data_IF_984818122493
#
_entry.id   IF_984818122493
#
_cell.length_a   1.000
_cell.length_b   1.000
_cell.length_c   1.000
_cell.angle_alpha   90.00
_cell.angle_beta   90.00
_cell.angle_gamma   90.00
#
_symmetry.space_group_name_H-M   'P 1'
#
loop_
_entity.id
_entity.type
_entity.pdbx_description
1 polymer ?
#
# COMPACT_ATOMS: atom_id res chain seq x y z
N UNK A 1 4.75 -15.25 16.15
CA UNK A 1 5.45 -14.51 16.00
C UNK A 1 5.21 -12.95 16.31
N UNK A 2 5.70 -12.45 16.84
CA UNK A 2 5.88 -11.12 18.13
C UNK A 2 6.07 -10.17 16.65
N UNK A 3 4.96 -9.09 16.51
CA UNK A 3 5.37 -7.87 15.43
C UNK A 3 6.55 -7.12 15.73
N UNK A 4 7.07 -6.72 14.80
CA UNK A 4 8.43 -5.98 14.89
C UNK A 4 8.05 -4.73 14.39
N UNK A 5 7.47 -3.32 15.37
CA UNK A 5 7.17 -2.20 14.80
C UNK A 5 8.06 -1.43 13.85
N UNK A 6 7.47 -0.99 12.75
CA UNK A 6 8.35 -0.64 11.39
C UNK A 6 8.49 1.28 11.75
N UNK A 7 9.43 1.67 11.04
CA UNK A 7 9.55 3.23 10.91
C UNK A 7 8.47 3.67 9.89
N UNK A 8 8.07 3.45 9.07
CA UNK A 8 7.24 3.70 8.35
C UNK A 8 5.83 3.65 8.73
N UNK A 9 5.64 3.44 10.05
CA UNK A 9 4.05 2.74 10.44
C UNK A 9 3.35 4.61 10.57
N UNK A 10 4.40 5.20 11.40
CA UNK A 10 3.56 6.75 11.27
C UNK A 10 3.36 7.56 10.14
N UNK A 11 4.05 7.54 8.99
CA UNK A 11 4.37 7.92 7.97
C UNK A 11 3.39 7.58 6.98
N UNK A 12 3.19 6.26 7.55
CA UNK A 12 2.01 5.53 6.50
C UNK A 12 0.55 5.79 6.91
N UNK A 13 0.37 5.48 8.20
CA UNK A 13 -1.28 6.04 8.64
C UNK A 13 -1.65 7.46 7.97
N UNK A 14 -0.43 8.55 8.25
CA UNK A 14 -1.02 10.15 7.92
C UNK A 14 -1.04 9.77 6.62
N UNK A 15 -0.61 9.14 6.12
CA UNK A 15 -0.30 9.56 4.11
C UNK A 15 -1.68 8.51 3.87
N UNK A 16 -2.47 7.60 4.51
CA UNK A 16 -3.89 7.02 4.38
C UNK A 16 -4.92 7.95 4.77
N UNK A 17 -4.73 9.35 5.39
CA UNK A 17 -5.79 10.15 5.40
C UNK A 17 -5.39 11.10 4.65
N UNK A 18 -4.57 11.34 3.50
CA UNK A 18 -4.63 12.43 2.21
C UNK A 18 -4.70 11.32 0.96
N UNK A 19 -4.22 10.65 0.46
CA UNK A 19 -4.37 9.81 -0.34
C UNK A 19 -5.40 8.90 -0.12
N UNK A 20 -6.10 8.61 -1.23
CA UNK A 20 -7.59 7.94 -1.58
C UNK A 20 -6.97 6.51 -1.85
N UNK A 21 -5.75 6.53 -2.54
CA UNK A 21 -5.20 5.26 -2.50
C UNK A 21 -3.81 5.04 -1.98
N UNK A 22 -3.21 3.97 -1.23
CA UNK A 22 -1.83 3.82 -1.24
C UNK A 22 -1.47 2.36 -1.94
N UNK A 23 -0.16 2.58 -2.39
CA UNK A 23 0.42 1.35 -2.62
C UNK A 23 1.83 1.18 -2.26
N UNK A 24 1.70 -0.16 -0.85
CA UNK A 24 2.76 -0.78 -0.71
C UNK A 24 3.44 -1.63 -1.38
N UNK A 25 4.66 -1.10 -2.05
CA UNK A 25 5.80 -2.27 -3.01
C UNK A 25 7.33 -2.68 -2.13
N UNK A 26 7.53 -3.33 -2.58
CA UNK A 26 8.69 -3.99 -2.05
C UNK A 26 9.02 -5.33 -2.47
N UNK A 27 10.35 -6.01 -1.71
CA UNK A 27 10.68 -7.28 -2.45
C UNK A 27 9.51 -8.36 -1.30
N UNK A 28 9.75 -9.77 -1.98
CA UNK A 28 9.16 -10.52 -1.07
C UNK A 28 9.44 -10.91 -0.11
N UNK A 29 8.19 -11.33 0.83
CA UNK A 29 9.00 -11.81 2.21
C UNK A 29 9.67 -10.74 3.01
N UNK A 30 9.62 -9.33 2.78
CA UNK A 30 9.54 -8.62 3.88
C UNK A 30 8.82 -8.24 4.98
N UNK A 31 7.44 -8.75 4.56
CA UNK A 31 6.69 -8.86 5.06
C UNK A 31 5.22 -7.32 5.18
N UNK A 32 5.43 -6.93 3.82
CA UNK A 32 4.32 -6.26 3.31
C UNK A 32 2.94 -6.70 4.22
N UNK A 33 2.40 -7.25 3.67
CA UNK A 33 1.21 -8.05 4.19
C UNK A 33 0.56 -7.85 5.56
N UNK A 34 1.47 -8.36 6.44
CA UNK A 34 1.78 -8.83 7.85
C UNK A 34 1.36 -6.73 8.57
N UNK A 35 2.78 -6.02 7.95
CA UNK A 35 2.24 -4.92 8.13
C UNK A 35 1.06 -3.86 8.24
N UNK A 36 0.75 -4.16 6.84
CA UNK A 36 -0.62 -3.70 6.36
C UNK A 36 -1.79 -4.23 7.26
N UNK A 37 -1.85 -5.18 7.13
CA UNK A 37 -3.25 -5.64 8.50
C UNK A 37 -2.72 -5.71 9.79
N UNK A 38 -1.93 -5.23 10.20
CA UNK A 38 -1.23 -4.76 11.62
C UNK A 38 -1.48 -3.05 11.56
N UNK A 39 -1.36 -2.30 10.57
CA UNK A 39 -2.23 -0.90 10.73
C UNK A 39 -3.16 -0.44 10.11
N UNK A 40 -4.10 -1.69 10.30
CA UNK A 40 -5.19 -1.74 9.37
C UNK A 40 -6.15 -0.97 10.41
N UNK A 41 -7.30 -0.14 9.86
CA UNK A 41 -8.16 -0.32 10.99
C UNK A 41 -9.27 -1.77 10.59
N UNK A 42 -9.98 -2.45 11.51
CA UNK A 42 -11.00 -3.09 12.08
C UNK A 42 -11.68 -3.65 10.38
N UNK A 43 -12.37 -1.98 10.57
CA UNK A 43 -13.00 -2.01 9.62
C UNK A 43 -12.89 -2.19 7.97
N UNK A 44 -11.19 -2.33 7.73
CA UNK A 44 -11.35 -2.56 6.64
C UNK A 44 -11.09 -3.45 6.02
N UNK A 45 -12.24 -3.92 5.10
CA UNK A 45 -11.84 -5.78 4.13
C UNK A 45 -10.16 -5.93 3.45
N UNK A 46 -10.66 -7.41 3.48
CA UNK A 46 -9.00 -7.55 3.12
C UNK A 46 -9.34 -8.55 2.46
N UNK A 47 -8.61 -8.64 0.86
CA UNK A 47 -8.63 -9.77 -0.03
C UNK A 47 -7.23 -9.99 -0.82
N UNK A 48 -6.69 -11.61 -1.23
CA UNK A 48 -5.71 -11.56 -1.87
C UNK A 48 -6.03 -12.11 -3.07
N UNK A 49 -5.15 -11.67 -3.70
CA UNK A 49 -5.13 -11.88 -5.12
C UNK A 49 -3.94 -13.24 -5.68
N UNK A 50 -3.54 -13.90 -4.66
CA UNK A 50 -3.05 -15.33 -4.61
C UNK A 50 -3.73 -16.29 -4.62
N UNK A 51 -5.45 -15.79 -4.22
CA UNK A 51 -6.68 -16.83 -4.09
C UNK A 51 -7.01 -16.89 -5.67
N UNK A 52 -6.84 -17.93 -6.50
CA UNK A 52 -7.22 -18.15 -7.53
C UNK A 52 -8.69 -17.71 -7.74
N UNK A 53 -9.86 -18.15 -6.92
CA UNK A 53 -11.23 -17.86 -6.95
C UNK A 53 -10.96 -15.76 -7.47
N UNK A 54 -10.83 -15.30 -6.77
CA UNK A 54 -10.71 -14.11 -6.19
C UNK A 54 -9.57 -13.01 -7.75
N UNK A 55 -8.92 -13.92 -7.33
CA UNK A 55 -8.13 -13.13 -8.97
C UNK A 55 -8.58 -13.34 -10.51
N UNK A 56 -9.86 -14.51 -10.74
CA UNK A 56 -10.00 -14.52 -11.58
C UNK A 56 -11.55 -13.57 -11.70
N UNK A 57 -11.97 -13.49 -10.97
CA UNK A 57 -13.14 -12.80 -10.53
C UNK A 57 -12.61 -11.23 -10.66
N UNK A 58 -11.34 -10.54 -10.34
CA UNK A 58 -10.87 -9.36 -10.24
C UNK A 58 -10.63 -9.22 -11.98
N UNK A 59 -10.06 -9.98 -12.80
CA UNK A 59 -9.96 -10.38 -14.08
C UNK A 59 -10.87 -9.90 -15.34
N UNK A 60 -11.77 -11.20 -14.68
CA UNK A 60 -13.18 -11.42 -15.70
C UNK A 60 -14.16 -10.23 -15.56
N UNK A 61 -14.68 -9.61 -14.20
CA UNK A 61 -15.46 -8.81 -14.00
C UNK A 61 -14.83 -8.04 -12.67
N UNK A 62 -14.28 -6.83 -13.00
CA UNK A 62 -13.63 -6.24 -11.72
C UNK A 62 -14.94 -5.32 -11.20
N UNK A 63 -15.80 -5.23 -12.06
CA UNK A 63 -16.91 -4.25 -11.18
C UNK A 63 -17.37 -5.02 -10.23
N UNK A 64 -17.97 -6.31 -10.85
CA UNK A 64 -18.74 -7.48 -9.26
C UNK A 64 -17.39 -7.58 -8.04
N UNK A 65 -16.13 -7.75 -8.59
CA UNK A 65 -15.13 -7.48 -7.58
C UNK A 65 -15.12 -6.35 -6.96
N UNK A 66 -15.47 -5.20 -7.11
CA UNK A 66 -15.25 -4.38 -6.25
C UNK A 66 -16.69 -3.61 -5.58
N UNK A 67 -17.82 -4.03 -6.14
CA UNK A 67 -18.97 -4.54 -4.85
C UNK A 67 -19.09 -5.28 -3.93
N UNK A 68 -18.46 -6.76 -4.18
CA UNK A 68 -18.32 -7.39 -3.03
C UNK A 68 -17.22 -7.14 -2.35
N UNK A 69 -16.32 -6.16 -2.57
CA UNK A 69 -14.99 -5.83 -1.38
C UNK A 69 -14.74 -4.48 -1.61
N UNK A 70 -15.62 -3.98 -1.12
CA UNK A 70 -16.24 -2.24 -0.97
C UNK A 70 -15.49 -1.86 0.07
N UNK A 71 -14.78 -0.62 -0.41
CA UNK A 71 -13.70 -0.01 -0.09
C UNK A 71 -14.54 0.77 1.68
N UNK A 72 -13.35 1.07 2.67
CA UNK A 72 -12.06 0.69 2.77
C UNK A 72 -11.73 -0.64 2.71
N UNK A 73 -10.70 -0.90 1.69
CA UNK A 73 -10.29 -2.46 1.21
C UNK A 73 -8.53 -2.17 1.19
N UNK A 74 -8.09 -3.47 1.74
CA UNK A 74 -6.66 -3.83 1.13
C UNK A 74 -6.60 -5.27 0.22
N UNK A 75 -6.05 -4.50 -1.13
CA UNK A 75 -5.97 -5.65 -1.95
C UNK A 75 -4.65 -5.49 -1.66
N UNK A 76 -4.00 -7.33 -1.52
CA UNK A 76 -2.88 -7.75 -1.66
C UNK A 76 -2.53 -9.06 -2.85
N UNK A 77 -1.35 -8.11 -3.33
CA UNK A 77 -0.85 -8.66 -4.92
C UNK A 77 -1.36 -8.37 -5.84
N UNK A 78 -1.73 -6.68 -6.17
CA UNK A 78 -2.64 -6.35 -7.35
C UNK A 78 -2.36 -6.68 -8.55
N UNK A 79 -0.22 -6.84 -8.73
CA UNK A 79 0.13 -6.97 -9.86
C UNK A 79 -0.92 -8.32 -10.64
N UNK A 80 -1.47 -8.98 -9.93
CA UNK A 80 -2.25 -10.55 -10.12
C UNK A 80 -3.34 -10.18 -11.26
N UNK A 81 -3.95 -8.55 -11.22
CA UNK A 81 -4.93 -8.52 -11.66
C UNK A 81 -5.02 -6.49 -11.59
N UNK A 82 -4.42 -6.08 -13.27
CA UNK A 82 -3.99 -4.83 -13.03
C UNK A 82 -5.28 -4.12 -13.82
N UNK A 83 -6.27 -4.97 -14.53
CA UNK A 83 -7.50 -4.94 -15.02
C UNK A 83 -8.33 -4.35 -13.87
N UNK A 84 -7.91 -4.43 -12.54
CA UNK A 84 -9.06 -3.45 -11.35
C UNK A 84 -9.02 -2.20 -11.58
N UNK A 85 -7.48 -2.06 -12.11
CA UNK A 85 -6.87 -0.44 -11.82
C UNK A 85 -8.00 0.76 -12.05
N UNK A 86 -7.95 0.76 -13.63
CA UNK A 86 -9.13 1.87 -14.16
C UNK A 86 -10.50 1.98 -13.58
N UNK A 87 -10.91 0.67 -12.92
CA UNK A 87 -12.16 0.64 -12.37
C UNK A 87 -12.11 1.43 -10.24
N UNK A 88 -10.72 0.91 -9.96
CA UNK A 88 -10.19 1.60 -8.47
C UNK A 88 -10.27 3.40 -8.96
N UNK A 89 -10.36 3.29 -10.67
CA UNK A 89 -9.57 5.14 -10.26
C UNK A 89 -11.26 5.64 -10.42
N UNK A 90 -12.31 5.03 -11.15
CA UNK A 90 -13.77 5.53 -11.14
C UNK A 90 -13.98 5.48 -9.91
N UNK A 91 -14.11 4.40 -8.96
CA UNK A 91 -14.48 4.47 -8.04
C UNK A 91 -13.86 5.92 -6.88
N UNK A 92 -12.65 6.26 -6.80
CA UNK A 92 -12.05 7.24 -6.37
C UNK A 92 -12.46 8.55 -6.47
N UNK A 93 -12.51 9.19 -8.51
CA UNK A 93 -13.29 10.01 -8.81
C UNK A 93 -14.62 10.19 -8.20
N UNK A 94 -15.46 9.17 -8.63
CA UNK A 94 -16.69 9.43 -7.63
C UNK A 94 -16.91 10.10 -6.19
N UNK A 95 -16.26 9.17 -5.24
CA UNK A 95 -15.91 9.37 -4.07
C UNK A 95 -15.15 10.37 -3.37
N UNK A 96 -13.90 10.15 -3.96
CA UNK A 96 -13.26 11.52 -3.48
C UNK A 96 -12.68 11.21 -1.87
N UNK A 97 -12.56 10.42 -1.27
CA UNK A 97 -12.53 9.48 -0.15
C UNK A 97 -11.35 9.41 0.24
N UNK A 98 -10.80 9.62 1.43
CA UNK A 98 -8.93 9.12 1.39
C UNK A 98 -9.29 7.65 2.18
N UNK A 99 -7.98 7.11 1.72
CA UNK A 99 -7.41 5.89 2.88
C UNK A 99 -8.71 4.04 1.98
N UNK A 100 -9.82 5.27 0.50
CA UNK A 100 -9.98 4.21 0.29
C UNK A 100 -9.64 2.58 -0.07
N UNK A 101 -8.46 2.65 -1.01
CA UNK A 101 -7.73 1.66 -1.40
C UNK A 101 -6.15 1.44 -0.80
N UNK A 102 -5.73 0.29 0.29
CA UNK A 102 -4.57 -0.21 0.26
C UNK A 102 -3.90 -1.35 -0.35
N UNK A 103 -2.92 -1.16 -1.47
CA UNK A 103 -2.59 -2.15 -1.97
C UNK A 103 -1.29 -2.29 -2.12
N UNK A 104 -0.89 -3.82 -2.44
CA UNK A 104 0.62 -4.52 -2.59
C UNK A 104 0.27 -4.76 -3.58
N UNK A 105 2.44 -4.86 -3.48
CA UNK A 105 2.59 -5.34 -5.13
C UNK A 105 4.21 -5.79 -4.39
N UNK A 106 4.61 -6.45 -5.79
CA UNK A 106 6.19 -6.26 -5.73
C UNK A 106 6.77 -5.44 -6.36
N UNK A 107 7.67 -5.45 -6.58
CA UNK A 107 8.52 -4.26 -7.53
C UNK A 107 8.72 -4.91 -8.82
N UNK A 108 7.87 -4.49 -9.13
CA UNK A 108 7.84 -5.20 -10.99
C UNK A 108 7.32 -3.82 -12.09
N UNK A 109 8.48 -3.61 -12.40
CA UNK A 109 8.44 -2.30 -13.57
C UNK A 109 7.20 -2.07 -14.50
N UNK A 110 6.49 -3.03 -14.35
CA UNK A 110 5.41 -2.91 -15.12
C UNK A 110 4.22 -3.03 -14.81
N UNK A 111 4.25 -3.35 -13.48
CA UNK A 111 3.13 -3.04 -12.31
C UNK A 111 3.33 -1.66 -11.52
N UNK A 112 4.41 -1.29 -11.27
CA UNK A 112 4.62 0.11 -11.51
C UNK A 112 3.78 1.11 -12.22
N UNK A 113 4.61 1.18 -13.31
CA UNK A 113 3.81 1.73 -14.76
C UNK A 113 2.60 1.68 -14.52
N UNK A 114 1.68 0.77 -15.13
CA UNK A 114 0.25 0.82 -14.47
C UNK A 114 -0.13 1.76 -13.33
N UNK A 115 0.03 1.33 -12.09
CA UNK A 115 -0.43 2.21 -11.29
C UNK A 115 -0.19 3.59 -11.27
N UNK A 116 1.36 3.86 -11.82
CA UNK A 116 1.45 5.46 -12.22
C UNK A 116 0.65 5.95 -13.44
N UNK A 117 0.26 5.53 -14.59
CA UNK A 117 -0.80 5.60 -14.86
C UNK A 117 -2.22 5.86 -15.09
N UNK A 118 -2.31 4.69 -14.31
CA UNK A 118 -4.12 4.72 -14.05
C UNK A 118 -4.64 5.01 -13.00
N UNK A 119 -3.88 5.66 -11.59
CA UNK A 119 -3.90 6.25 -10.69
C UNK A 119 -3.02 7.46 -10.35
N UNK A 120 -2.61 7.83 -11.27
CA UNK A 120 -1.95 9.59 -11.36
C UNK A 120 -2.51 10.53 -10.67
N UNK A 121 -1.95 10.75 -9.38
CA UNK A 121 -2.61 12.09 -8.37
C UNK A 121 -3.22 11.86 -7.63
N UNK A 122 -3.55 10.29 -7.32
CA UNK A 122 -4.46 9.16 -6.38
C UNK A 122 -3.97 8.45 -5.55
N UNK A 123 -2.29 8.07 -5.91
CA UNK A 123 -2.08 7.00 -5.27
C UNK A 123 -0.74 7.64 -4.69
N UNK A 124 -0.50 7.65 -2.74
CA UNK A 124 0.60 7.36 -2.34
C UNK A 124 1.31 6.15 -3.00
N UNK A 125 2.64 6.33 -3.06
CA UNK A 125 3.64 4.99 -3.11
C UNK A 125 4.94 5.01 -2.18
N UNK A 126 4.27 3.85 -1.70
CA UNK A 126 5.80 3.13 -0.79
C UNK A 126 6.73 2.23 -1.27
N UNK A 127 7.82 2.22 -0.99
CA UNK A 127 8.56 1.06 -0.86
C UNK A 127 8.92 0.54 0.71
N UNK A 128 8.62 -0.77 0.86
CA UNK A 128 8.99 -1.30 2.17
C UNK A 128 9.98 -2.07 1.95
N UNK A 129 11.43 -2.08 2.47
CA UNK A 129 12.51 -2.80 2.55
C UNK A 129 12.70 -3.98 3.69
N UNK A 130 13.30 -4.75 4.15
CA UNK A 130 13.71 -5.94 4.77
C UNK A 130 13.68 -4.91 6.25
N UNK A 131 13.83 -5.80 7.49
CA UNK A 131 14.07 -5.63 8.59
C UNK A 131 15.11 -4.08 8.59
N UNK A 132 15.03 -2.62 9.08
CA UNK A 132 16.83 -1.98 9.62
C UNK A 132 17.18 -2.89 10.86
N UNK A 133 18.32 -2.51 11.26
CA UNK A 133 19.01 -3.13 12.53
C UNK A 133 18.40 -1.95 13.22
N UNK A 134 18.08 -0.73 13.55
CA UNK A 134 17.48 -0.12 14.49
C UNK A 134 15.98 -0.66 14.69
N UNK A 135 15.19 -1.24 13.41
CA UNK A 135 13.97 -1.76 14.08
C UNK A 135 14.15 -3.09 14.85
N UNK A 136 15.17 -4.40 14.42
CA UNK A 136 15.70 -5.50 14.88
C UNK A 136 15.59 -5.10 16.84
N UNK A 137 16.80 -4.16 16.67
CA UNK A 137 17.12 -3.70 17.97
C UNK A 137 15.86 -2.76 19.02
N UNK A 138 14.98 -2.36 18.38
CA UNK A 138 13.48 -1.82 19.14
C UNK A 138 14.10 -0.18 19.11
N UNK A 139 14.96 0.56 18.43
CA UNK A 139 15.19 1.75 18.98
C UNK A 139 14.63 2.82 18.15
N UNK A 140 13.45 3.52 18.77
CA UNK A 140 12.88 4.32 18.38
C UNK A 140 13.90 5.71 17.18
N UNK A 141 13.64 5.67 16.29
CA UNK A 141 14.71 6.62 15.99
C UNK A 141 13.70 7.58 15.14
N UNK A 142 14.43 9.45 15.76
CA UNK A 142 13.60 10.30 14.86
C UNK A 142 14.01 10.02 13.55
N UNK A 143 13.33 10.52 12.71
CA UNK A 143 13.60 10.50 11.25
C UNK A 143 14.51 11.62 11.24
N UNK A 144 15.31 11.00 9.77
CA UNK A 144 16.37 11.82 9.24
C UNK A 144 15.88 13.40 9.63
N UNK A 145 17.14 14.19 10.42
CA UNK A 145 16.98 15.42 10.13
C UNK A 145 17.07 16.22 8.86
N UNK A 146 16.09 17.24 8.95
CA UNK A 146 16.44 18.00 7.55
C UNK A 146 17.43 18.47 6.87
N UNK A 147 18.32 18.44 5.78
CA UNK A 147 19.21 18.91 5.58
C UNK A 147 20.08 20.26 5.85
N UNK A 148 18.99 21.16 6.49
CA UNK A 148 18.88 22.60 7.10
C UNK A 148 20.21 22.45 8.38
N UNK A 149 20.30 21.32 8.98
CA UNK A 149 20.24 21.03 10.07
C UNK A 149 21.93 20.44 10.09
N UNK A 150 23.03 20.53 9.00
CA UNK A 150 24.52 19.93 9.11
C UNK A 150 24.75 21.25 9.12
N UNK A 151 26.08 21.28 10.50
CA UNK A 151 26.91 22.25 10.42
C UNK A 151 27.49 22.78 9.34
N UNK A 152 27.73 23.76 8.70
CA UNK A 152 29.08 24.48 8.23
C UNK A 152 30.14 23.51 7.92
N UNK A 153 30.07 22.71 7.09
CA UNK A 153 31.38 21.94 6.92
C UNK A 153 32.56 23.08 6.50
N UNK A 154 33.87 23.45 7.65
CA UNK A 154 34.81 24.93 7.29
C UNK A 154 35.67 24.28 6.35
#
# INVERSE_FOLDING_TARGET
>A
MQYIHRNLEDFFKKSGMHYPAILLTGPRQVGKTTFLRHVSEESRNYVSLDIPRDRNLAKEDPELFLERHKPPVLIDEIQYAPELLPFIKVLIDKEQKPGMFWLTGSLQFRMMRNVTESLAGRVGIFEMLGLSNRELEHRNVEPFLPINDFPDVP
#
